data_IF_056025980267
#
_entry.id   IF_056025980267
#
_cell.length_a   1.000
_cell.length_b   1.000
_cell.length_c   1.000
_cell.angle_alpha   90.00
_cell.angle_beta   90.00
_cell.angle_gamma   90.00
#
_symmetry.space_group_name_H-M   'P 1'
#
loop_
_entity.id
_entity.type
_entity.pdbx_description
1 polymer ?
#
# COMPACT_ATOMS: atom_id res chain seq x y z
N UNK A 1 9.65 8.97 -17.22
CA UNK A 1 9.92 9.20 -16.28
C UNK A 1 10.28 8.29 -15.17
N UNK A 2 10.82 8.96 -13.86
CA UNK A 2 11.52 7.91 -13.36
C UNK A 2 10.26 7.31 -12.11
N UNK A 3 10.20 5.74 -11.51
CA UNK A 3 9.99 5.58 -10.12
C UNK A 3 10.46 5.30 -9.64
N UNK A 4 10.40 5.90 -8.30
CA UNK A 4 11.08 5.26 -6.69
C UNK A 4 10.31 4.76 -5.86
N UNK A 5 10.36 3.89 -5.34
CA UNK A 5 9.77 3.44 -4.06
C UNK A 5 10.65 3.39 -3.00
N UNK A 6 10.29 3.97 -1.45
CA UNK A 6 10.80 4.19 -0.51
C UNK A 6 10.42 2.86 0.06
N UNK A 7 10.64 2.00 0.43
CA UNK A 7 10.66 0.80 1.30
C UNK A 7 11.81 -0.18 2.56
N UNK A 8 11.32 -0.89 3.30
CA UNK A 8 12.13 -1.75 4.08
C UNK A 8 11.91 -3.38 3.42
N UNK A 9 12.49 -3.78 3.79
CA UNK A 9 12.71 -5.48 2.93
C UNK A 9 11.35 -5.86 4.00
N UNK A 10 11.52 -5.98 5.29
CA UNK A 10 10.59 -6.60 6.47
C UNK A 10 9.22 -6.32 6.07
N UNK A 11 9.00 -5.16 5.43
CA UNK A 11 7.66 -4.41 5.07
C UNK A 11 6.68 -5.40 4.17
N UNK A 12 5.53 -6.43 4.83
CA UNK A 12 4.33 -6.91 4.21
C UNK A 12 4.18 -5.70 2.94
N UNK A 13 3.76 -4.50 3.25
CA UNK A 13 3.34 -3.55 2.30
C UNK A 13 4.39 -3.26 1.32
N UNK A 14 5.84 -3.37 1.35
CA UNK A 14 6.72 -3.08 0.76
C UNK A 14 6.98 -3.97 -0.49
N UNK A 15 6.74 -5.77 0.24
CA UNK A 15 6.32 -6.62 -0.83
C UNK A 15 5.12 -6.68 -1.80
N UNK A 16 3.95 -5.93 -1.32
CA UNK A 16 2.54 -6.10 -2.16
C UNK A 16 3.22 -4.98 -3.11
N UNK A 17 3.86 -3.76 -2.81
CA UNK A 17 4.58 -3.00 -4.02
C UNK A 17 5.30 -3.28 -5.07
N UNK A 18 6.17 -4.44 -4.59
CA UNK A 18 6.99 -4.81 -5.28
C UNK A 18 6.68 -5.64 -6.07
N UNK A 19 5.91 -6.31 -6.03
CA UNK A 19 4.38 -7.56 -6.62
C UNK A 19 3.57 -7.12 -7.51
N UNK A 20 3.32 -5.95 -7.38
CA UNK A 20 2.27 -4.77 -8.35
C UNK A 20 3.68 -3.78 -9.66
N UNK A 21 4.78 -3.63 -9.08
CA UNK A 21 5.70 -3.10 -9.73
C UNK A 21 6.14 -4.72 -11.18
N UNK A 22 6.14 -5.29 -10.20
CA UNK A 22 6.80 -6.76 -11.31
C UNK A 22 5.63 -6.85 -12.28
N UNK A 23 4.35 -7.48 -11.51
CA UNK A 23 3.45 -7.53 -12.51
C UNK A 23 3.05 -6.51 -13.80
N UNK A 24 2.87 -5.81 -13.45
CA UNK A 24 3.00 -4.29 -14.31
C UNK A 24 4.60 -4.11 -15.28
N UNK A 25 5.36 -4.56 -14.89
CA UNK A 25 6.79 -4.55 -15.87
C UNK A 25 6.93 -3.43 -16.04
N UNK A 26 6.90 -2.33 -14.59
CA UNK A 26 7.73 -0.98 -14.10
C UNK A 26 9.29 -0.89 -14.18
N UNK A 27 10.12 -0.52 -14.88
CA UNK A 27 10.92 -0.18 -14.14
C UNK A 27 11.22 0.74 -13.22
N UNK A 28 11.94 0.79 -12.10
CA UNK A 28 12.05 1.39 -10.75
C UNK A 28 13.23 1.58 -10.06
N UNK A 29 13.67 1.92 -9.36
CA UNK A 29 14.74 2.49 -8.34
C UNK A 29 13.97 2.11 -6.77
N UNK A 30 14.95 1.75 -5.94
CA UNK A 30 14.37 2.04 -4.61
C UNK A 30 15.30 2.47 -3.72
N UNK A 31 15.43 3.31 -2.72
CA UNK A 31 15.64 4.11 -1.45
C UNK A 31 15.26 2.99 -0.29
N UNK A 32 16.25 2.32 0.27
CA UNK A 32 15.90 1.91 1.92
C UNK A 32 16.11 2.92 2.48
N UNK A 33 14.81 2.52 3.46
CA UNK A 33 14.42 3.27 5.08
C UNK A 33 14.69 2.64 5.98
N UNK A 34 14.55 3.38 7.08
CA UNK A 34 14.45 2.26 8.76
C UNK A 34 13.03 2.11 8.92
N UNK A 35 12.98 0.87 9.34
CA UNK A 35 11.32 0.22 10.00
C UNK A 35 10.85 0.82 11.09
N UNK A 36 11.27 1.92 11.77
CA UNK A 36 11.41 2.75 12.68
C UNK A 36 11.63 4.39 11.91
N UNK A 37 10.71 5.19 13.06
CA UNK A 37 11.32 6.58 12.58
C UNK A 37 12.60 6.84 13.58
N UNK A 38 13.10 8.03 13.19
CA UNK A 38 12.80 9.25 12.16
C UNK A 38 13.26 8.22 11.06
N UNK A 39 12.67 9.29 9.57
CA UNK A 39 12.85 8.88 8.34
C UNK A 39 13.51 10.22 7.47
N UNK A 40 14.60 10.63 8.04
CA UNK A 40 15.01 12.33 7.26
C UNK A 40 15.10 12.36 5.96
N UNK A 41 15.36 11.41 4.77
CA UNK A 41 15.68 11.24 3.93
C UNK A 41 13.80 11.77 3.01
N UNK A 42 12.70 11.41 4.24
CA UNK A 42 11.52 11.58 3.34
C UNK A 42 11.24 12.49 4.67
N UNK A 43 10.85 12.77 5.90
CA UNK A 43 10.41 14.04 6.73
C UNK A 43 11.52 14.97 5.94
N UNK A 44 12.70 15.14 5.89
CA UNK A 44 13.64 16.82 5.68
C UNK A 44 13.98 17.01 4.87
N UNK A 45 13.95 15.98 3.38
CA UNK A 45 14.38 15.99 2.02
C UNK A 45 12.83 16.52 1.48
N UNK A 46 11.77 15.90 1.64
CA UNK A 46 10.11 15.90 0.55
C UNK A 46 9.03 16.62 1.34
N UNK A 47 9.47 17.04 2.68
CA UNK A 47 8.54 17.23 3.83
C UNK A 47 7.09 16.53 4.13
N UNK A 48 7.38 15.00 3.83
CA UNK A 48 6.55 14.76 3.99
C UNK A 48 6.58 13.35 5.45
N UNK A 49 5.52 13.85 6.57
CA UNK A 49 5.59 13.35 7.43
C UNK A 49 4.80 12.08 7.65
N UNK A 50 4.13 11.63 6.82
CA UNK A 50 3.47 10.30 6.61
C UNK A 50 4.14 8.76 6.97
N UNK A 51 4.24 8.54 8.15
CA UNK A 51 4.93 7.84 9.00
C UNK A 51 4.74 5.87 8.29
N UNK A 52 3.72 5.54 7.06
CA UNK A 52 3.47 4.61 6.82
C UNK A 52 4.48 4.34 5.66
N UNK A 53 5.13 3.10 5.49
CA UNK A 53 5.91 2.84 4.29
C UNK A 53 5.28 1.61 3.70
N UNK A 54 5.14 1.27 1.91
CA UNK A 54 6.40 2.04 1.10
C UNK A 54 5.40 3.89 0.75
N UNK A 55 5.95 4.56 0.43
CA UNK A 55 5.56 5.62 -0.48
C UNK A 55 6.34 5.47 -1.74
N UNK A 56 5.65 6.23 -2.71
CA UNK A 56 6.22 5.65 -4.02
C UNK A 56 6.33 7.03 -4.72
N UNK A 57 7.07 7.58 -5.49
CA UNK A 57 7.52 8.94 -6.56
C UNK A 57 7.39 8.37 -7.85
N UNK A 58 6.59 9.41 -8.72
CA UNK A 58 6.40 9.07 -10.05
C UNK A 58 7.14 10.36 -10.54
N UNK A 59 8.17 10.69 -10.55
CA UNK A 59 8.58 12.06 -11.23
C UNK A 59 8.17 13.05 -9.63
N UNK A 60 7.98 14.47 -9.65
CA UNK A 60 7.55 15.16 -8.58
C UNK A 60 6.04 14.38 -7.58
N UNK A 61 5.77 13.56 -8.28
CA UNK A 61 3.93 13.21 -7.20
C UNK A 61 4.66 12.12 -6.43
N UNK A 62 4.47 12.10 -5.13
CA UNK A 62 4.81 11.60 -4.21
C UNK A 62 3.44 10.73 -3.76
N UNK A 63 3.13 9.18 -4.01
CA UNK A 63 1.96 8.72 -3.79
C UNK A 63 2.19 7.40 -2.17
N UNK A 64 1.03 7.97 -1.31
CA UNK A 64 1.41 7.71 0.09
C UNK A 64 -0.18 6.46 -0.27
N UNK A 65 0.47 5.44 0.72
CA UNK A 65 -0.52 4.41 0.69
C UNK A 65 -0.77 3.53 -0.67
N UNK A 66 -0.81 1.95 -0.34
CA UNK A 66 -0.88 1.02 -1.20
C UNK A 66 -1.46 1.14 -1.99
N UNK A 67 -3.22 1.10 -1.93
CA UNK A 67 -4.24 1.41 -2.80
C UNK A 67 -3.81 2.60 -3.31
N UNK A 68 -3.52 3.92 -3.24
CA UNK A 68 -3.60 4.56 -4.55
C UNK A 68 -2.29 4.50 -5.21
N UNK A 69 -1.09 4.10 -4.37
CA UNK A 69 -0.22 3.82 -5.50
C UNK A 69 -0.61 2.57 -6.66
N UNK A 70 -1.23 1.86 -6.43
CA UNK A 70 -2.22 0.74 -7.22
C UNK A 70 -2.24 1.15 -8.41
N UNK A 71 -3.54 2.05 -7.98
CA UNK A 71 -4.05 2.91 -9.10
C UNK A 71 -2.86 3.94 -9.70
N UNK A 72 -2.53 4.80 -9.79
CA UNK A 72 -1.70 5.54 -9.71
C UNK A 72 -0.84 5.09 -10.70
N UNK A 73 -0.30 3.84 -10.49
CA UNK A 73 0.86 3.18 -11.22
C UNK A 73 -0.08 2.43 -12.30
N UNK A 74 -1.19 2.67 -12.24
CA UNK A 74 -2.26 1.93 -13.19
C UNK A 74 -2.48 2.86 -14.43
N UNK A 75 -2.96 4.17 -13.99
CA UNK A 75 -3.19 5.36 -14.78
C UNK A 75 -1.98 5.78 -15.39
N UNK A 76 -0.32 6.22 -14.90
CA UNK A 76 0.27 5.96 -15.26
C UNK A 76 1.10 5.35 -16.21
N UNK A 77 0.99 4.11 -16.42
CA UNK A 77 1.57 2.92 -16.97
C UNK A 77 0.49 2.49 -17.23
N UNK A 78 -0.35 2.98 -18.26
CA UNK A 78 -1.28 1.90 -19.17
C UNK A 78 -1.50 0.78 -19.83
N UNK A 79 -1.77 -0.39 -19.55
CA UNK A 79 -1.73 -1.87 -20.07
C UNK A 79 -1.74 -1.56 -21.96
N UNK A 80 -2.41 -0.06 -22.43
CA UNK A 80 -2.84 0.12 -24.00
C UNK A 80 -1.50 1.06 -24.22
N UNK A 81 -0.32 0.97 -23.48
CA UNK A 81 0.57 1.23 -24.34
C UNK A 81 1.35 0.42 -24.95
N UNK A 82 1.13 -1.07 -24.35
CA UNK A 82 1.85 -2.29 -25.26
C UNK A 82 2.88 -3.06 -24.40
N UNK A 83 3.14 -2.45 -23.05
CA UNK A 83 4.61 -2.33 -22.66
C UNK A 83 4.08 -2.70 -21.04
N UNK A 84 3.68 -2.92 -20.90
CA UNK A 84 3.15 -2.87 -19.42
C UNK A 84 1.85 -3.76 -19.16
N UNK A 85 2.06 -4.52 -17.37
CA UNK A 85 0.56 -5.04 -17.99
C UNK A 85 -0.35 -4.54 -17.05
N UNK A 86 -1.43 -5.08 -16.48
CA UNK A 86 -2.37 -4.17 -15.89
C UNK A 86 -2.40 -5.22 -14.60
N UNK A 87 -3.30 -4.22 -13.53
CA UNK A 87 -3.87 -4.81 -12.26
C UNK A 87 -4.97 -5.22 -11.96
N UNK A 88 -5.43 -4.77 -13.81
CA UNK A 88 -7.35 -5.37 -13.71
C UNK A 88 -6.81 -6.10 -15.39
N UNK A 89 -6.67 -6.98 -15.00
CA UNK A 89 -6.93 -8.03 -16.51
C UNK A 89 -8.76 -8.10 -16.75
N UNK A 90 -8.61 -8.36 -18.00
CA UNK A 90 -9.98 -8.82 -18.70
C UNK A 90 -10.71 -9.99 -17.85
N UNK A 91 -11.66 -10.36 -17.58
CA UNK A 91 -12.56 -11.43 -17.44
C UNK A 91 -12.32 -13.07 -18.37
N UNK A 92 -12.42 -14.36 -18.48
CA UNK A 92 -11.92 -15.47 -18.81
C UNK A 92 -12.95 -15.43 -19.90
N UNK A 93 -14.22 -15.02 -19.81
CA UNK A 93 -15.20 -15.38 -20.36
C UNK A 93 -15.88 -13.63 -20.77
N UNK A 94 -14.96 -13.16 -21.44
CA UNK A 94 -15.53 -12.03 -21.60
C UNK A 94 -16.24 -10.59 -20.54
N UNK A 95 -16.10 -9.36 -20.50
CA UNK A 95 -16.58 -8.72 -19.94
C UNK A 95 -15.39 -7.56 -19.45
N UNK A 96 -16.07 -6.18 -18.73
CA UNK A 96 -14.90 -5.33 -18.34
C UNK A 96 -13.98 -6.12 -17.02
N UNK A 97 -12.90 -5.66 -16.92
CA UNK A 97 -12.57 -6.00 -15.62
C UNK A 97 -13.56 -5.45 -14.47
N UNK A 98 -14.16 -6.20 -12.93
CA UNK A 98 -14.84 -5.50 -12.18
C UNK A 98 -13.77 -4.39 -11.40
N UNK A 99 -13.11 -3.49 -12.13
CA UNK A 99 -11.95 -2.39 -11.16
C UNK A 99 -12.26 -1.70 -10.16
N UNK A 100 -13.17 -1.41 -10.40
CA UNK A 100 -13.97 -0.60 -9.10
C UNK A 100 -14.33 -1.63 -7.64
N UNK A 101 -14.95 -2.92 -7.56
CA UNK A 101 -15.03 -3.89 -6.79
C UNK A 101 -13.63 -4.80 -6.42
N UNK A 102 -12.54 -4.54 -7.33
CA UNK A 102 -11.55 -5.38 -6.85
C UNK A 102 -10.21 -4.45 -6.73
N UNK A 103 -10.59 -3.05 -6.37
CA UNK A 103 -10.13 -1.59 -5.70
C UNK A 103 -10.50 -1.56 -4.56
N UNK A 104 -11.82 -1.84 -4.13
CA UNK A 104 -12.72 -2.01 -2.87
C UNK A 104 -12.48 -3.11 -1.81
N UNK A 105 -12.77 -4.21 -2.93
CA UNK A 105 -12.12 -6.18 -2.11
C UNK A 105 -11.08 -5.67 -1.42
N UNK A 106 -9.95 -5.30 -2.19
CA UNK A 106 -8.47 -5.30 -1.73
C UNK A 106 -7.87 -4.04 -0.64
N UNK A 107 -8.85 -2.66 -0.81
CA UNK A 107 -8.60 -2.41 0.53
C UNK A 107 -9.24 -2.38 1.70
N UNK A 108 -10.75 -2.67 1.20
CA UNK A 108 -11.75 -3.41 2.88
C UNK A 108 -11.47 -4.41 3.00
N UNK A 109 -11.23 -5.32 2.42
CA UNK A 109 -10.86 -6.49 3.02
C UNK A 109 -9.40 -6.96 3.47
N UNK A 110 -8.51 -7.66 2.41
CA UNK A 110 -7.13 -8.36 1.90
C UNK A 110 -6.02 -7.13 3.32
N UNK A 111 -6.22 -5.75 2.39
CA UNK A 111 -5.50 -4.72 3.82
C UNK A 111 -5.83 -4.27 5.10
N UNK A 112 -6.57 -4.58 5.30
CA UNK A 112 -7.24 -3.77 6.41
C UNK A 112 -7.82 -5.51 7.33
N UNK A 113 -8.82 -5.55 7.37
CA UNK A 113 -9.09 -7.14 8.19
C UNK A 113 -8.89 -8.07 7.59
N UNK A 114 -8.35 -8.69 7.12
CA UNK A 114 -7.11 -9.69 6.87
C UNK A 114 -6.16 -9.69 7.47
N UNK A 115 -5.51 -8.70 6.84
CA UNK A 115 -4.24 -8.16 7.60
C UNK A 115 -4.03 -8.08 8.75
N UNK A 116 -4.63 -7.07 9.50
CA UNK A 116 -4.86 -6.90 10.55
C UNK A 116 -4.68 -8.19 11.99
N UNK A 117 -5.07 -9.60 11.53
CA UNK A 117 -5.10 -10.83 12.31
C UNK A 117 -3.04 -10.93 12.14
N UNK A 118 -2.18 -10.79 11.10
CA UNK A 118 -0.95 -10.93 10.71
C UNK A 118 -0.02 -11.12 11.81
N UNK A 119 -0.14 -9.76 12.00
CA UNK A 119 0.35 -9.09 13.46
C UNK A 119 0.53 -9.75 14.48
N UNK A 120 -0.74 -10.15 14.75
CA UNK A 120 -1.00 -10.66 16.10
C UNK A 120 0.47 -12.11 16.55
N UNK A 121 0.70 -12.20 15.00
CA UNK A 121 2.17 -13.51 15.12
C UNK A 121 3.15 -13.70 15.09
N UNK A 122 3.54 -11.99 14.71
CA UNK A 122 5.03 -11.79 15.14
C UNK A 122 5.20 -12.45 16.34
N UNK A 123 6.96 -12.17 16.68
CA UNK A 123 7.04 -12.82 17.91
C UNK A 123 7.73 -11.40 18.99
N UNK A 124 6.31 -10.86 19.19
CA UNK A 124 5.67 -9.66 20.16
C UNK A 124 6.55 -9.92 21.30
N UNK A 125 7.15 -11.40 22.30
CA UNK A 125 8.25 -11.15 23.10
C UNK A 125 9.50 -11.14 22.80
N UNK A 126 9.90 -11.32 21.54
CA UNK A 126 11.00 -10.84 21.48
C UNK A 126 11.92 -9.68 21.18
N UNK A 127 10.88 -8.58 20.90
CA UNK A 127 11.05 -7.47 19.84
C UNK A 127 11.60 -6.45 21.57
N UNK A 128 12.35 -5.58 20.66
CA UNK A 128 13.40 -4.59 21.91
C UNK A 128 12.22 -3.97 22.54
N UNK A 129 12.39 -3.09 23.19
CA UNK A 129 11.11 -2.13 23.93
C UNK A 129 11.17 -0.36 22.90
N UNK A 130 12.42 -0.51 22.80
CA UNK A 130 11.70 0.82 21.51
C UNK A 130 10.74 0.45 20.32
N UNK A 131 11.44 -0.79 19.76
CA UNK A 131 10.02 -1.72 18.77
C UNK A 131 8.76 -1.28 19.15
N UNK A 132 8.65 -1.90 20.61
CA UNK A 132 7.02 -2.05 21.07
C UNK A 132 6.70 -0.36 21.35
N UNK A 133 7.48 0.30 21.85
CA UNK A 133 7.31 1.84 21.64
C UNK A 133 7.04 2.26 20.52
N UNK A 134 7.83 2.17 19.05
CA UNK A 134 7.26 2.54 18.12
C UNK A 134 6.02 2.15 17.37
N UNK A 135 5.70 1.13 17.12
CA UNK A 135 4.58 0.17 17.38
C UNK A 135 3.31 0.53 17.92
N UNK A 136 3.61 0.97 19.49
CA UNK A 136 2.57 1.58 19.96
C UNK A 136 2.27 2.73 19.69
N UNK A 137 2.77 3.92 19.15
CA UNK A 137 2.48 4.75 19.32
C UNK A 137 1.92 4.75 17.45
N UNK A 138 2.75 4.05 16.51
CA UNK A 138 2.02 3.63 15.70
C UNK A 138 0.24 3.24 15.66
N UNK A 139 0.12 2.32 16.42
CA UNK A 139 -1.55 2.20 17.08
C UNK A 139 -2.31 3.30 17.51
N UNK A 140 -1.53 4.26 18.32
CA UNK A 140 -2.15 5.25 19.27
C UNK A 140 -1.77 4.83 20.32
N UNK A 141 -1.19 3.73 21.30
CA UNK A 141 -0.63 4.33 22.40
C UNK A 141 1.10 4.01 22.83
N UNK A 142 1.11 4.07 23.79
CA UNK A 142 2.71 4.36 24.22
C UNK A 142 3.51 2.97 23.80
N UNK A 143 2.84 1.96 23.57
CA UNK A 143 3.66 0.53 23.75
C UNK A 143 2.72 -0.18 23.29
N UNK A 144 3.15 -1.81 22.81
CA UNK A 144 2.45 -2.34 22.50
C UNK A 144 1.92 -3.77 24.08
N UNK A 145 1.01 -3.80 24.10
CA UNK A 145 0.61 -4.58 24.78
C UNK A 145 0.82 -6.45 24.57
N UNK A 146 1.86 -6.70 24.63
CA UNK A 146 2.33 -8.28 24.41
C UNK A 146 1.87 -9.16 24.66
N UNK A 147 1.06 -9.01 26.49
CA UNK A 147 0.12 -10.29 26.47
C UNK A 147 -1.25 -10.53 25.76
N UNK A 148 -1.77 -8.77 25.46
CA UNK A 148 -2.77 -8.84 24.28
C UNK A 148 -2.50 -9.34 23.00
N UNK A 149 -1.80 -9.28 22.32
CA UNK A 149 -0.98 -9.81 21.14
C UNK A 149 -1.11 -11.56 21.03
N UNK A 150 -0.13 -12.07 22.19
CA UNK A 150 -0.18 -13.07 22.34
C UNK A 150 -1.05 -14.23 22.96
N UNK A 151 -2.16 -13.05 23.33
CA UNK A 151 -3.48 -13.67 23.93
C UNK A 151 -4.20 -14.33 22.42
N UNK A 152 -4.55 -12.81 21.61
CA UNK A 152 -5.18 -13.00 20.37
C UNK A 152 -4.88 -14.16 19.44
N UNK A 153 -3.76 -14.53 19.82
CA UNK A 153 -3.10 -15.36 18.48
C UNK A 153 -4.09 -16.89 18.15
N UNK A 154 -4.60 -17.14 19.55
CA UNK A 154 -5.55 -18.38 19.18
C UNK A 154 -7.23 -17.85 18.35
N UNK A 155 -7.39 -17.02 18.44
CA UNK A 155 -8.90 -16.35 17.46
C UNK A 155 -8.48 -15.98 16.78
N UNK A 156 -7.14 -15.28 16.14
CA UNK A 156 -6.58 -14.66 15.02
C UNK A 156 -6.48 -15.77 14.20
N UNK A 157 -6.11 -17.11 14.65
CA UNK A 157 -5.91 -18.42 13.36
C UNK A 157 -7.04 -18.81 13.41
N UNK A 158 -8.38 -18.76 13.96
CA UNK A 158 -9.36 -19.14 13.74
C UNK A 158 -10.17 -18.28 12.77
N UNK A 159 -9.92 -17.21 13.14
CA UNK A 159 -10.49 -16.18 11.82
C UNK A 159 -9.69 -16.38 10.46
N UNK A 160 -8.67 -16.79 10.63
CA UNK A 160 -7.70 -16.59 9.43
C UNK A 160 -7.82 -18.22 8.63
N UNK A 161 -8.34 -18.88 9.28
CA UNK A 161 -8.81 -20.14 8.57
C UNK A 161 -10.30 -20.18 7.83
N UNK A 162 -11.06 -18.94 8.80
CA UNK A 162 -12.47 -19.02 8.29
C UNK A 162 -12.48 -17.93 7.08
N UNK A 163 -11.34 -17.31 6.69
CA UNK A 163 -11.03 -16.61 5.19
C UNK A 163 -10.76 -17.44 4.29
N UNK A 164 -9.54 -18.12 4.83
CA UNK A 164 -9.39 -19.51 3.71
C UNK A 164 -10.73 -20.38 3.52
N UNK A 165 -11.51 -20.64 4.38
CA UNK A 165 -12.51 -21.15 3.59
C UNK A 165 -13.35 -20.43 2.81
N UNK A 166 -13.77 -19.20 2.97
CA UNK A 166 -14.30 -17.94 1.70
C UNK A 166 -13.01 -17.91 0.62
N UNK A 167 -11.84 -18.41 0.14
CA UNK A 167 -11.30 -18.59 -0.51
C UNK A 167 -11.24 -20.09 -1.22
N UNK A 168 -11.54 -20.82 -0.39
CA UNK A 168 -11.63 -22.23 -0.94
C UNK A 168 -12.95 -22.25 -1.67
N UNK A 169 -14.10 -22.10 -1.19
CA UNK A 169 -15.47 -21.89 -1.64
C UNK A 169 -15.15 -21.11 -2.92
N UNK A 170 -14.83 -19.90 -3.02
CA UNK A 170 -14.60 -18.82 -4.17
C UNK A 170 -13.68 -19.90 -5.33
N UNK A 171 -12.53 -20.81 -4.98
CA UNK A 171 -12.33 -21.49 -5.83
C UNK A 171 -12.49 -23.03 -6.22
N UNK A 172 -13.32 -23.31 -5.44
CA UNK A 172 -13.95 -24.45 -5.85
C UNK A 172 -14.84 -24.68 -7.26
N UNK A 173 -14.95 -23.70 -7.64
CA UNK A 173 -15.72 -23.78 -9.12
C UNK A 173 -14.69 -23.99 -10.62
N UNK A 174 -13.21 -23.96 -9.80
CA UNK A 174 -12.11 -24.44 -10.87
C UNK A 174 -11.62 -22.86 -11.61
N UNK A 175 -12.24 -22.02 -11.10
CA UNK A 175 -11.19 -20.32 -11.43
C UNK A 175 -10.16 -20.41 -11.31
N UNK A 176 -8.95 -19.81 -12.17
CA UNK A 176 -7.36 -19.67 -11.83
C UNK A 176 -7.12 -18.45 -11.06
N UNK A 177 -8.31 -17.50 -10.79
CA UNK A 177 -8.15 -16.13 -9.80
C UNK A 177 -9.27 -15.78 -9.22
N UNK A 178 -9.23 -14.97 -8.15
CA UNK A 178 -10.23 -14.51 -7.61
C UNK A 178 -11.14 -13.99 -8.15
N UNK A 179 -11.06 -13.34 -9.33
CA UNK A 179 -12.01 -12.63 -9.75
C UNK A 179 -12.32 -13.17 -11.47
N UNK A 180 -12.11 -14.19 -11.76
CA UNK A 180 -12.36 -14.86 -12.82
C UNK A 180 -11.53 -14.13 -13.93
N UNK A 181 -10.26 -14.06 -13.69
CA UNK A 181 -9.58 -13.33 -14.93
C UNK A 181 -9.08 -14.09 -15.43
N UNK A 182 -8.35 -13.43 -17.02
CA UNK A 182 -7.56 -13.75 -17.95
C UNK A 182 -6.17 -13.88 -17.12
N UNK A 183 -5.58 -13.06 -16.09
CA UNK A 183 -3.95 -13.29 -15.34
C UNK A 183 -4.37 -12.98 -14.25
N UNK A 184 -3.27 -12.90 -13.06
CA UNK A 184 -3.97 -12.27 -11.76
C UNK A 184 -3.89 -11.12 -11.43
N UNK A 185 -4.92 -10.57 -11.21
CA UNK A 185 -5.29 -9.21 -10.48
C UNK A 185 -4.98 -9.13 -9.25
N UNK A 186 -5.06 -7.03 -9.37
CA UNK A 186 -5.01 -6.51 -8.14
C UNK A 186 -5.54 -7.61 -6.32
N UNK A 187 -6.34 -8.29 -6.59
CA UNK A 187 -7.46 -8.89 -5.96
C UNK A 187 -6.40 -9.82 -5.35
N UNK A 188 -5.47 -11.11 -6.31
CA UNK A 188 -4.87 -12.01 -5.89
C UNK A 188 -3.53 -11.28 -5.43
N UNK A 189 -3.15 -10.15 -5.32
CA UNK A 189 -1.99 -9.80 -5.17
C UNK A 189 -1.99 -9.56 -3.86
N UNK A 190 -3.07 -8.66 -3.19
CA UNK A 190 -4.27 -8.41 -1.98
C UNK A 190 -4.15 -9.75 -0.66
N UNK A 191 -4.64 -10.26 -1.43
CA UNK A 191 -4.71 -11.91 -0.34
C UNK A 191 -3.43 -12.55 -0.23
N UNK A 192 -2.69 -12.92 -1.54
CA UNK A 192 -1.61 -13.47 -1.47
C UNK A 192 -0.46 -12.63 -0.88
N UNK A 193 -0.16 -11.87 -0.55
CA UNK A 193 0.80 -11.22 0.59
C UNK A 193 0.74 -11.38 2.11
N UNK A 194 -0.41 -11.52 2.50
CA UNK A 194 -1.17 -11.61 3.39
C UNK A 194 -0.87 -13.18 3.88
N UNK A 195 -0.87 -14.08 3.26
CA UNK A 195 -0.91 -14.77 3.85
C UNK A 195 0.75 -15.68 3.00
N UNK A 196 1.56 -15.37 2.50
CA UNK A 196 2.69 -15.66 1.98
C UNK A 196 3.84 -14.72 2.95
N UNK A 197 3.20 -14.16 3.44
CA UNK A 197 3.57 -13.22 5.07
C UNK A 197 3.89 -14.04 6.04
N UNK A 198 2.33 -14.56 6.71
CA UNK A 198 2.25 -15.48 7.55
C UNK A 198 2.93 -16.84 7.25
N UNK A 199 3.17 -17.39 6.56
CA UNK A 199 3.92 -18.55 6.58
C UNK A 199 5.82 -18.28 7.44
N UNK A 200 5.72 -17.36 7.36
CA UNK A 200 6.95 -16.98 7.52
C UNK A 200 7.01 -17.16 8.79
N UNK A 201 5.96 -17.41 10.17
CA UNK A 201 5.38 -17.26 11.41
C UNK A 201 5.26 -18.35 11.95
N UNK A 202 5.85 -18.70 13.20
CA UNK A 202 5.18 -20.16 13.53
C UNK A 202 4.25 -20.00 14.12
N UNK A 203 3.56 -20.99 14.54
CA UNK A 203 1.96 -21.59 15.34
C UNK A 203 1.32 -21.19 14.27
N UNK A 204 1.41 -20.92 12.58
CA UNK A 204 0.19 -21.02 11.89
C UNK A 204 -0.03 -22.35 11.06
N UNK A 205 1.30 -23.19 11.01
CA UNK A 205 1.52 -24.26 9.98
C UNK A 205 -0.16 -25.10 9.84
N UNK A 206 -0.73 -24.82 10.85
CA UNK A 206 -2.02 -25.61 10.54
C UNK A 206 -3.41 -24.93 9.54
N UNK A 207 -3.22 -23.45 9.06
CA UNK A 207 -3.26 -22.53 8.32
C UNK A 207 -2.95 -23.58 6.76
N UNK A 208 -2.08 -23.90 6.48
CA UNK A 208 -1.67 -24.45 5.16
C UNK A 208 -1.31 -26.29 5.16
N UNK A 209 -2.94 -26.58 5.77
CA UNK A 209 -3.45 -28.01 5.29
C UNK A 209 -3.91 -28.53 4.18
N UNK A 210 -2.94 -28.80 3.08
CA UNK A 210 -3.97 -29.02 1.60
C UNK A 210 -5.03 -30.06 1.59
N UNK A 211 -5.19 -30.98 2.95
CA UNK A 211 -6.59 -31.63 3.06
C UNK A 211 -7.52 -30.91 3.48
N UNK A 212 -7.58 -29.46 4.21
CA UNK A 212 -8.92 -28.70 4.06
C UNK A 212 -8.79 -27.42 3.32
N UNK A 213 -7.80 -26.96 2.73
CA UNK A 213 -7.61 -26.18 1.49
C UNK A 213 -7.00 -26.08 0.54
N UNK A 214 -7.18 -27.75 -0.43
CA UNK A 214 -6.47 -27.84 -1.43
C UNK A 214 -6.47 -26.71 -2.77
N UNK A 215 -7.61 -26.10 -3.01
CA UNK A 215 -7.60 -25.26 -3.73
C UNK A 215 -7.09 -23.72 -3.88
N UNK A 216 -7.40 -23.36 -2.76
CA UNK A 216 -6.47 -22.06 -2.04
C UNK A 216 -5.37 -22.31 -2.08
N UNK A 217 -4.32 -23.28 -1.54
CA UNK A 217 -2.82 -23.67 -1.22
C UNK A 217 -2.10 -23.58 -2.68
N UNK A 218 -2.87 -24.33 -3.68
CA UNK A 218 -2.86 -24.15 -5.27
C UNK A 218 -3.07 -23.06 -5.72
N UNK A 219 -3.75 -22.52 -5.61
CA UNK A 219 -4.08 -20.85 -5.84
C UNK A 219 -3.01 -19.99 -5.44
N UNK A 220 -2.35 -19.86 -3.95
CA UNK A 220 -1.17 -19.33 -3.29
C UNK A 220 0.34 -19.87 -3.97
N UNK A 221 0.18 -21.46 -4.49
CA UNK A 221 1.48 -21.30 -4.70
C UNK A 221 1.50 -21.20 -6.72
N UNK A 222 0.60 -21.33 -7.37
CA UNK A 222 0.14 -20.77 -8.46
C UNK A 222 0.76 -19.44 -8.78
N UNK A 223 -0.07 -18.34 -7.67
CA UNK A 223 0.70 -16.76 -7.74
C UNK A 223 2.17 -16.63 -6.86
N UNK A 224 2.60 -17.57 -6.33
CA UNK A 224 3.98 -17.63 -5.95
C UNK A 224 5.04 -17.61 -7.59
N UNK A 225 4.39 -18.80 -8.04
CA UNK A 225 5.37 -19.10 -9.15
C UNK A 225 4.91 -18.31 -10.34
N UNK A 226 4.14 -17.90 -10.30
CA UNK A 226 3.60 -16.88 -11.61
C UNK A 226 4.55 -15.96 -11.28
N UNK A 227 4.88 -14.88 -10.20
CA UNK A 227 5.42 -14.17 -9.45
C UNK A 227 7.44 -14.53 -9.70
N UNK A 228 7.15 -15.86 -9.50
CA UNK A 228 8.70 -16.35 -9.29
C UNK A 228 9.43 -15.95 -10.80
N UNK A 229 8.52 -16.57 -11.76
CA UNK A 229 8.63 -16.67 -13.58
C UNK A 229 9.05 -14.79 -13.56
N UNK A 230 8.09 -14.52 -13.56
CA UNK A 230 8.28 -12.74 -13.96
C UNK A 230 9.63 -11.93 -13.89
N UNK A 231 10.11 -12.30 -12.42
CA UNK A 231 11.26 -11.91 -11.76
C UNK A 231 12.87 -12.59 -12.01
N UNK A 232 12.30 -13.74 -12.55
CA UNK A 232 13.98 -13.94 -13.51
C UNK A 232 13.65 -13.70 -14.67
N UNK A 233 12.86 -12.74 -15.55
CA UNK A 233 13.39 -11.97 -16.68
C UNK A 233 13.31 -10.53 -15.69
N UNK A 234 13.43 -10.06 -14.82
CA UNK A 234 14.22 -8.78 -14.23
C UNK A 234 15.97 -8.84 -14.19
N UNK A 235 16.27 -7.63 -14.64
CA UNK A 235 17.21 -7.18 -14.08
C UNK A 235 16.97 -6.27 -12.59
N UNK A 236 18.11 -7.04 -11.63
CA UNK A 236 18.07 -6.57 -10.02
C UNK A 236 18.02 -5.05 -10.40
N UNK A 237 17.13 -4.43 -8.97
CA UNK A 237 16.63 -3.25 -9.29
C UNK A 237 17.56 -2.14 -8.13
N UNK A 238 17.65 -1.30 -8.91
CA UNK A 238 19.21 -0.60 -8.11
C UNK A 238 18.43 0.34 -7.49
N UNK A 239 19.54 0.46 -6.16
CA UNK A 239 19.35 1.05 -4.94
C UNK A 239 20.38 2.53 -5.00
N UNK A 240 19.25 3.70 -4.72
CA UNK A 240 19.73 5.06 -4.88
C UNK A 240 19.55 5.20 -3.47
N UNK A 241 20.32 6.53 -3.07
CA UNK A 241 20.49 7.24 -1.92
C UNK A 241 19.39 7.92 -1.80
N UNK A 242 18.73 7.98 -0.51
CA UNK A 242 17.39 9.27 -0.11
C UNK A 242 17.96 11.00 -0.46
N UNK A 243 18.75 11.14 -0.91
CA UNK A 243 19.33 12.63 -1.20
C UNK A 243 19.46 12.38 -2.64
N UNK A 244 20.08 11.44 -3.34
CA UNK A 244 19.79 11.59 -4.79
C UNK A 244 18.29 11.25 -5.75
N UNK A 245 17.59 10.81 -4.61
CA UNK A 245 16.27 10.43 -5.10
C UNK A 245 15.75 11.54 -4.65
N UNK A 246 15.90 12.20 -3.71
CA UNK A 246 15.18 13.89 -3.05
C UNK A 246 15.15 14.77 -4.34
N UNK A 247 16.76 14.80 -5.06
CA UNK A 247 17.20 15.64 -5.65
C UNK A 247 16.17 15.74 -6.74
N UNK A 248 16.18 13.94 -7.63
CA UNK A 248 15.69 13.93 -9.02
C UNK A 248 14.07 14.05 -8.86
N UNK A 249 13.46 13.92 -7.97
CA UNK A 249 11.89 13.98 -7.75
C UNK A 249 11.68 15.41 -8.01
N UNK A 250 12.76 16.21 -6.23
CA UNK A 250 11.88 17.76 -6.61
C UNK A 250 12.46 18.57 -8.05
N UNK A 251 12.96 18.27 -8.96
CA UNK A 251 13.83 18.49 -10.41
C UNK A 251 12.56 17.81 -11.05
N UNK A 252 11.77 16.40 -10.84
CA UNK A 252 11.38 16.35 -11.54
C UNK A 252 9.62 16.82 -12.29
N UNK A 253 9.36 17.06 -13.62
CA UNK A 253 8.18 17.25 -13.85
C UNK A 253 6.79 16.38 -12.81
N UNK A 254 5.67 17.52 -12.49
CA UNK A 254 4.67 16.86 -11.80
C UNK A 254 3.49 16.91 -12.93
N UNK A 255 2.39 15.77 -12.40
CA UNK A 255 1.48 15.27 -13.06
C UNK A 255 0.73 16.95 -13.53
N UNK A 256 0.01 17.31 -14.51
CA UNK A 256 -0.77 18.52 -14.51
C UNK A 256 -1.75 18.27 -13.43
N UNK A 257 -2.24 19.54 -12.96
CA UNK A 257 -3.30 19.73 -12.12
C UNK A 257 -4.78 19.13 -12.39
N UNK A 258 -4.79 19.76 -13.42
CA UNK A 258 -5.82 18.93 -14.62
C UNK A 258 -6.67 17.48 -14.30
N UNK A 259 -5.48 16.76 -14.09
CA UNK A 259 -5.60 15.18 -14.33
C UNK A 259 -6.44 15.05 -12.98
N UNK A 260 -6.27 15.14 -11.84
CA UNK A 260 -6.77 14.88 -10.58
C UNK A 260 -8.03 15.96 -10.27
N UNK A 261 -7.86 17.48 -10.70
CA UNK A 261 -8.53 18.14 -10.71
C UNK A 261 -8.82 18.93 -9.63
N UNK A 262 -9.92 19.72 -8.86
CA UNK A 262 -10.40 20.18 -7.81
C UNK A 262 -12.12 20.02 -8.20
N UNK A 263 -12.88 18.72 -7.37
CA UNK A 263 -13.95 18.86 -7.13
C UNK A 263 -14.43 19.46 -6.23
N UNK A 264 -15.10 20.55 -6.90
CA UNK A 264 -15.57 21.77 -5.65
C UNK A 264 -16.75 21.42 -4.77
N UNK A 265 -18.15 20.41 -5.66
CA UNK A 265 -18.85 19.82 -4.49
C UNK A 265 -18.47 19.02 -3.50
N UNK A 266 -17.15 17.91 -3.93
CA UNK A 266 -16.34 17.14 -2.62
C UNK A 266 -15.64 18.18 -1.73
N UNK A 267 -15.02 19.47 -2.08
CA UNK A 267 -14.44 20.64 -1.48
C UNK A 267 -15.94 20.78 -0.45
N UNK A 268 -16.98 21.10 -0.85
CA UNK A 268 -17.60 21.51 -0.08
C UNK A 268 -18.69 20.52 0.98
N UNK A 269 -18.41 19.81 0.58
CA UNK A 269 -18.87 18.50 1.66
C UNK A 269 -17.55 17.94 2.70
N UNK A 270 -16.52 17.98 2.87
CA UNK A 270 -15.72 18.35 3.71
C UNK A 270 -15.23 19.41 4.30
N UNK A 271 -15.80 20.76 3.78
CA UNK A 271 -15.63 21.66 3.97
C UNK A 271 -13.65 22.05 3.51
N UNK A 272 -13.55 22.06 2.40
CA UNK A 272 -11.90 21.99 1.82
C UNK A 272 -12.34 23.34 0.39
N UNK A 273 -11.23 23.58 0.54
CA UNK A 273 -11.33 25.00 -0.41
C UNK A 273 -9.97 24.43 -0.70
N UNK A 274 -9.26 24.67 -2.61
CA UNK A 274 -8.26 25.03 -3.17
C UNK A 274 -7.34 26.04 -2.44
N UNK A 275 -6.41 25.45 -2.39
CA UNK A 275 -5.25 26.42 -1.42
C UNK A 275 -5.55 26.22 -0.22
N UNK A 276 -6.33 25.89 0.91
CA UNK A 276 -6.48 25.60 2.32
C UNK A 276 -5.04 24.79 2.55
N UNK A 277 -4.27 25.41 3.55
CA UNK A 277 -3.60 24.87 3.99
C UNK A 277 -4.14 23.99 5.20
N UNK A 278 -3.90 22.18 5.20
CA UNK A 278 -4.48 21.04 5.64
C UNK A 278 -3.47 20.23 5.94
N UNK A 279 -3.63 19.54 7.03
CA UNK A 279 -2.92 18.21 7.35
C UNK A 279 -3.81 16.91 7.10
N UNK A 280 -3.37 16.09 6.34
CA UNK A 280 -4.17 14.97 5.92
C UNK A 280 -3.27 13.39 6.70
N UNK A 281 -4.00 12.60 7.39
CA UNK A 281 -3.91 11.51 8.39
C UNK A 281 -4.36 10.38 7.69
N UNK A 282 -4.29 9.26 8.03
CA UNK A 282 -5.05 7.91 7.69
C UNK A 282 -6.10 8.05 8.99
N UNK A 283 -7.07 7.34 8.98
CA UNK A 283 -8.24 6.93 9.63
C UNK A 283 -8.17 5.68 10.96
N UNK A 284 -7.05 5.13 10.39
CA UNK A 284 -6.60 3.82 11.55
C UNK A 284 -5.92 3.55 11.90
N UNK A 285 -4.09 3.84 11.72
CA UNK A 285 -3.13 3.46 12.19
C UNK A 285 -2.17 4.63 11.84
N UNK A 286 -1.73 4.99 12.73
CA UNK A 286 -0.55 6.57 12.63
C UNK A 286 -1.58 7.71 12.50
N UNK A 287 -2.67 8.08 13.00
CA UNK A 287 -3.45 8.92 12.81
C UNK A 287 -2.66 9.85 13.06
N UNK A 288 -1.76 10.07 14.29
CA UNK A 288 -0.74 11.32 14.72
C UNK A 288 0.04 12.11 13.79
N UNK A 289 0.59 11.26 12.52
CA UNK A 289 1.34 11.37 11.44
C UNK A 289 0.66 11.86 10.10
N UNK A 290 0.00 12.91 10.75
CA UNK A 290 -0.70 13.73 9.42
C UNK A 290 0.71 14.84 8.67
N UNK A 291 0.56 14.62 6.95
CA UNK A 291 1.35 15.46 6.52
C UNK A 291 0.92 16.45 6.28
N UNK A 292 1.10 17.89 6.44
CA UNK A 292 0.75 19.66 6.03
C UNK A 292 1.27 19.62 4.87
N UNK A 293 0.23 20.47 4.07
CA UNK A 293 0.64 21.45 2.92
C UNK A 293 -0.37 22.00 2.47
N UNK A 294 -0.21 22.87 1.13
CA UNK A 294 -1.08 23.41 0.39
C UNK A 294 -2.07 22.66 -0.01
N UNK A 295 -3.39 22.38 -0.15
CA UNK A 295 -4.10 21.74 -1.02
C UNK A 295 -4.46 22.05 -1.77
N UNK A 296 -4.27 21.41 -3.54
CA UNK A 296 -4.36 22.00 -4.77
C UNK A 296 -5.05 21.00 -5.08
N UNK A 297 -5.37 19.98 -5.26
CA UNK A 297 -6.55 18.90 -6.12
C UNK A 297 -6.87 18.09 -5.03
N UNK A 298 -8.31 17.65 -5.64
CA UNK A 298 -9.49 17.20 -4.32
C UNK A 298 -10.47 16.37 -5.63
N UNK A 299 -10.22 15.15 -5.29
CA UNK A 299 -11.37 14.40 -6.76
C UNK A 299 -12.25 12.72 -5.02
N UNK A 300 -12.76 12.33 -6.25
CA UNK A 300 -13.11 11.04 -4.96
C UNK A 300 -12.05 10.17 -5.29
N UNK A 301 -11.39 10.09 -5.55
CA UNK A 301 -10.28 9.11 -5.39
C UNK A 301 -9.03 9.92 -4.48
N UNK A 302 -8.27 10.66 -4.79
CA UNK A 302 -7.55 11.51 -3.82
C UNK A 302 -7.27 12.78 -3.80
N UNK A 303 -6.59 13.21 -2.40
CA UNK A 303 -6.52 14.44 -1.65
C UNK A 303 -4.86 14.72 -2.33
N UNK A 304 -4.49 16.07 -3.03
CA UNK A 304 -3.76 16.11 -3.73
C UNK A 304 -2.88 17.24 -2.72
N UNK A 305 -1.74 17.44 -2.05
CA UNK A 305 -1.31 18.75 -1.06
C UNK A 305 0.12 18.89 -1.48
N UNK A 306 0.93 19.94 -1.70
CA UNK A 306 2.05 20.78 -2.04
C UNK A 306 2.96 20.50 -0.31
N UNK A 307 4.02 19.77 -0.49
CA UNK A 307 4.86 19.28 1.39
C UNK A 307 6.05 20.22 0.47
N UNK A 308 6.91 21.09 1.51
CA UNK A 308 8.14 21.77 1.08
C UNK A 308 9.43 20.61 1.99
N UNK A 309 9.70 20.28 1.41
CA UNK A 309 11.34 19.59 2.12
C UNK A 309 12.77 20.64 1.95
N UNK A 310 13.75 20.44 2.43
CA UNK A 310 15.16 20.53 1.90
C UNK A 310 15.58 20.58 0.51
N UNK A 311 14.91 19.61 -0.06
CA UNK A 311 15.14 19.17 -1.58
C UNK A 311 14.18 20.07 -2.23
N UNK A 312 13.50 20.77 -2.22
CA UNK A 312 12.32 21.48 -2.97
C UNK A 312 10.93 21.36 -2.64
N UNK A 313 9.87 21.46 -3.38
CA UNK A 313 8.51 21.66 -3.75
C UNK A 313 7.87 19.87 -4.03
N UNK A 314 7.53 19.23 -3.75
CA UNK A 314 6.80 17.82 -4.03
C UNK A 314 5.31 17.69 -4.12
N UNK A 315 4.73 16.83 -4.45
CA UNK A 315 3.00 16.52 -4.47
C UNK A 315 2.78 15.09 -4.15
N UNK A 316 2.03 15.68 -2.75
CA UNK A 316 2.01 14.16 -2.08
C UNK A 316 0.45 14.21 -2.08
N UNK A 317 0.25 12.52 -2.92
CA UNK A 317 -1.38 12.30 -3.10
C UNK A 317 -1.72 11.17 -1.67
N UNK A 318 -3.08 11.14 -1.63
CA UNK A 318 -3.42 10.57 -0.28
C UNK A 318 -4.42 9.92 -0.82
N UNK A 319 -5.30 8.88 -0.93
CA UNK A 319 -6.35 8.18 -0.97
C UNK A 319 -7.38 9.19 0.12
N UNK A 320 -8.86 9.50 -0.98
CA UNK A 320 -9.59 9.45 0.21
C UNK A 320 -10.38 8.48 1.46
N UNK A 321 -10.19 7.29 0.24
CA UNK A 321 -10.42 5.90 1.42
C UNK A 321 -9.61 6.30 2.95
N UNK A 322 -10.35 6.02 3.65
CA UNK A 322 -9.38 5.51 5.04
C UNK A 322 -8.89 7.08 5.47
N UNK A 323 -8.61 7.98 4.92
CA UNK A 323 -7.92 9.12 4.97
C UNK A 323 -8.57 10.24 5.18
N UNK A 324 -8.13 11.15 6.24
CA UNK A 324 -8.93 12.59 6.26
C UNK A 324 -8.23 13.81 6.64
N UNK A 325 -8.31 14.75 5.52
CA UNK A 325 -7.80 16.19 5.69
C UNK A 325 -8.57 16.74 6.44
N UNK A 326 -7.85 17.53 7.39
CA UNK A 326 -8.39 18.66 8.16
C UNK A 326 -7.23 20.18 8.01
N UNK A 327 -8.46 21.00 7.98
CA UNK A 327 -7.67 22.06 7.81
C UNK A 327 -7.09 22.74 9.01
N UNK A 328 -5.52 22.80 8.80
CA UNK A 328 -4.93 23.60 10.09
C UNK A 328 -4.80 25.25 10.10
N UNK A 329 -5.72 25.79 10.98
CA UNK A 329 -5.87 27.12 11.25
C UNK A 329 -4.66 27.71 11.33
N UNK A 330 -4.51 28.65 10.42
CA UNK A 330 -3.12 29.36 10.58
C UNK A 330 -2.94 30.32 11.93
N UNK A 331 -1.77 29.73 12.28
CA UNK A 331 -1.13 30.67 13.47
C UNK A 331 -1.56 32.05 13.16
N UNK A 332 -2.75 32.87 14.03
CA UNK A 332 -3.24 34.32 13.89
C UNK A 332 -1.54 34.88 14.10
N UNK A 333 -1.62 35.23 12.71
CA UNK A 333 -0.51 36.57 12.32
C UNK A 333 -0.74 37.16 13.16
#
# INVERSE_FOLDING_TARGET
MSVIIYRYDASPFSVKIDNILLLKNIPHEKVNVANMLPRPEITDLLGVTYRRIPILAIGNDIYCDTSLIASALERRFPHSNGYYGTLFPNKKHGGSPDTGLIKAFAKHWPDTVLFSLAPLHLPWEKFPPKFLQDRGSFRGSDTINVQAMVAGRGKSLSMLSTYLALIEEQLSDGREWLFDTELPSLADISVHFVYTWLKGFRGVESLFDARTFPKSLEWLARLSAYLGRLKQHRTQVPVITGKDAAARIAAATFEPYDVVGFDVLEGSRLGLKAGDRVSIAPDDSAKNFGTEGKLVALNKEEFVIETHGSAGIVRCHFPRIMFTAKVVSGAKL
#
